data_IF_279746897604
#
_entry.id   IF_279746897604
#
_cell.length_a   1.000
_cell.length_b   1.000
_cell.length_c   1.000
_cell.angle_alpha   90.00
_cell.angle_beta   90.00
_cell.angle_gamma   90.00
#
_symmetry.space_group_name_H-M   'P 1'
#
loop_
_entity.id
_entity.type
_entity.pdbx_description
1 polymer ?
#
# COMPACT_ATOMS: atom_id res chain seq x y z
N UNK A 1 -1.82 -11.53 6.59
CA UNK A 1 -1.29 -10.83 7.76
C UNK A 1 -2.18 -10.00 7.65
N UNK A 2 -2.75 -9.01 9.37
CA UNK A 2 -3.52 -7.71 9.40
C UNK A 2 -2.27 -6.49 8.78
N UNK A 3 -2.53 -5.60 8.54
CA UNK A 3 -2.00 -4.76 7.76
C UNK A 3 -1.99 -3.80 9.01
N UNK A 4 -0.14 -3.08 9.75
CA UNK A 4 -0.46 -2.09 10.43
C UNK A 4 0.47 -1.01 9.71
N UNK A 5 0.97 -0.93 8.66
CA UNK A 5 1.51 -0.02 7.84
C UNK A 5 0.98 0.64 6.54
N UNK A 6 0.79 1.66 6.37
CA UNK A 6 1.49 2.32 4.76
C UNK A 6 2.54 2.99 4.28
N UNK A 7 2.60 2.51 2.99
CA UNK A 7 3.60 2.69 2.48
C UNK A 7 3.77 3.34 1.54
N UNK A 8 4.66 4.55 1.48
CA UNK A 8 4.99 6.01 0.07
C UNK A 8 6.29 4.88 -0.73
N UNK A 9 6.24 4.66 -1.81
CA UNK A 9 7.47 4.38 -2.77
C UNK A 9 8.21 5.61 -3.43
N UNK A 10 9.36 5.79 -2.85
CA UNK A 10 9.81 6.64 -3.84
C UNK A 10 10.71 6.60 -4.75
N UNK A 11 11.10 5.26 -4.96
CA UNK A 11 12.45 4.33 -5.68
C UNK A 11 11.51 3.13 -6.13
N UNK A 12 11.90 2.43 -7.30
CA UNK A 12 11.68 0.94 -7.55
C UNK A 12 10.56 0.85 -8.38
N UNK A 13 10.09 -0.52 -8.57
CA UNK A 13 9.02 -0.95 -9.18
C UNK A 13 8.78 -2.13 -8.05
N UNK A 14 7.48 -2.57 -8.22
CA UNK A 14 6.73 -3.89 -7.48
C UNK A 14 6.36 -4.61 -8.11
N UNK A 15 5.61 -5.56 -8.65
CA UNK A 15 4.09 -6.30 -8.61
C UNK A 15 3.32 -6.75 -7.34
N UNK A 16 2.29 -6.33 -7.74
CA UNK A 16 1.17 -6.72 -6.96
C UNK A 16 0.69 -8.08 -7.08
N UNK A 17 0.53 -8.96 -6.06
CA UNK A 17 0.18 -10.20 -6.25
C UNK A 17 -1.50 -10.88 -5.26
N UNK A 18 -2.46 -11.14 -5.72
CA UNK A 18 -3.19 -12.01 -5.06
C UNK A 18 -3.87 -13.61 -5.66
N UNK A 19 -3.47 -13.83 -4.38
CA UNK A 19 -3.75 -15.65 -4.48
C UNK A 19 -2.66 -16.05 -5.76
N UNK A 20 -1.76 -16.10 -5.85
CA UNK A 20 -0.02 -15.91 -6.59
C UNK A 20 -0.21 -15.52 -7.96
N UNK A 21 -1.28 -14.80 -8.89
CA UNK A 21 -1.63 -14.21 -9.75
C UNK A 21 -1.00 -12.75 -9.22
N UNK A 22 -0.31 -12.56 -10.71
CA UNK A 22 -0.05 -10.77 -10.92
C UNK A 22 -0.76 -9.90 -11.37
N UNK A 23 -1.86 -9.41 -10.42
CA UNK A 23 -2.87 -8.16 -10.93
C UNK A 23 -2.49 -7.06 -11.16
N UNK A 24 -1.26 -6.61 -10.92
CA UNK A 24 -0.88 -5.43 -11.15
C UNK A 24 0.46 -4.70 -11.06
N UNK A 25 0.79 -4.12 -11.69
CA UNK A 25 2.37 -3.30 -11.13
C UNK A 25 2.33 -1.51 -11.03
N UNK A 26 3.44 -1.48 -9.76
CA UNK A 26 3.33 -0.04 -9.45
C UNK A 26 4.82 0.15 -9.80
N UNK A 27 4.90 1.57 -10.08
CA UNK A 27 6.34 2.47 -10.41
C UNK A 27 6.61 3.34 -9.26
N UNK A 28 7.66 4.03 -8.58
CA UNK A 28 7.47 5.05 -8.21
C UNK A 28 7.33 6.36 -9.18
N UNK A 29 6.22 7.26 -8.25
CA UNK A 29 5.98 7.08 -7.01
C UNK A 29 4.90 6.75 -6.82
N UNK A 30 4.78 5.33 -6.11
CA UNK A 30 3.44 5.20 -5.64
C UNK A 30 3.11 5.13 -4.42
N UNK A 31 1.65 4.61 -3.63
CA UNK A 31 1.10 4.39 -2.66
C UNK A 31 0.20 2.85 -2.69
N UNK A 32 0.92 2.09 -1.34
CA UNK A 32 0.15 0.84 -1.23
C UNK A 32 0.02 0.63 0.32
N UNK A 33 -1.03 -0.46 0.73
CA UNK A 33 -1.35 -0.86 1.98
C UNK A 33 -2.29 -0.36 2.71
N UNK A 34 -3.23 1.09 2.37
CA UNK A 34 -4.53 1.56 3.01
C UNK A 34 -5.26 0.90 3.06
N UNK A 35 -5.67 -0.32 2.13
CA UNK A 35 -7.08 -1.02 2.57
C UNK A 35 -7.48 -1.94 4.21
N UNK A 36 -6.01 -2.36 4.09
CA UNK A 36 -6.07 -2.82 5.58
C UNK A 36 -6.09 -2.18 6.22
N UNK A 37 -5.52 -0.83 6.76
CA UNK A 37 -5.75 -0.10 7.51
C UNK A 37 -6.98 0.77 7.74
N UNK A 38 -7.85 0.98 6.75
CA UNK A 38 -9.17 1.35 6.66
C UNK A 38 -10.52 0.79 7.08
N UNK A 39 -10.14 -0.70 6.38
CA UNK A 39 -11.32 -1.58 6.29
C UNK A 39 -10.87 -2.34 7.46
N UNK A 40 -9.85 -2.46 8.43
CA UNK A 40 -9.52 -3.80 9.11
C UNK A 40 -9.76 -4.84 8.93
N UNK A 41 -9.27 -5.33 7.52
CA UNK A 41 -9.63 -6.87 6.66
C UNK A 41 -7.81 -6.50 7.01
N UNK A 42 -7.67 -8.11 6.82
CA UNK A 42 -6.51 -8.59 6.64
C UNK A 42 -6.02 -7.78 5.15
N UNK A 43 -4.39 -8.08 4.90
CA UNK A 43 -3.89 -7.58 3.60
C UNK A 43 -4.45 -8.39 2.63
N UNK A 44 -4.97 -8.10 1.59
CA UNK A 44 -5.92 -8.71 0.32
C UNK A 44 -5.01 -8.94 -0.49
N UNK A 45 -3.60 -8.46 -0.62
CA UNK A 45 -2.42 -8.86 -2.08
C UNK A 45 -0.95 -8.51 -1.34
N UNK A 46 -0.15 -9.32 -2.02
CA UNK A 46 1.21 -9.52 -1.64
C UNK A 46 2.09 -8.34 -2.34
N UNK A 47 2.80 -7.50 -1.93
CA UNK A 47 3.66 -6.92 -2.91
C UNK A 47 4.63 -7.44 -2.90
N UNK A 48 5.92 -7.46 -4.09
CA UNK A 48 6.85 -8.03 -4.14
C UNK A 48 7.64 -7.19 -5.22
N UNK A 49 9.01 -6.71 -4.78
CA UNK A 49 10.08 -5.90 -5.40
C UNK A 49 10.25 -7.25 -6.84
N UNK A 50 10.33 -5.74 -8.03
CA UNK A 50 10.67 -6.05 -9.58
C UNK A 50 11.83 -5.72 -9.80
N UNK A 51 12.34 -4.52 -9.38
CA UNK A 51 13.68 -3.59 -9.67
C UNK A 51 14.97 -4.45 -8.93
N UNK A 52 15.95 -3.51 -9.00
CA UNK A 52 17.18 -4.59 -8.06
C UNK A 52 16.94 -4.04 -6.55
N UNK A 53 16.31 -2.65 -6.60
CA UNK A 53 15.53 -2.16 -5.34
C UNK A 53 14.49 -1.30 -5.02
N UNK A 54 14.36 -1.20 -4.07
CA UNK A 54 12.88 -0.42 -3.60
C UNK A 54 13.13 0.52 -2.48
N UNK A 55 12.88 1.68 -2.39
CA UNK A 55 12.96 2.62 -1.15
C UNK A 55 11.30 3.04 -0.80
N UNK A 56 11.25 2.65 0.41
CA UNK A 56 9.84 3.27 0.53
C UNK A 56 9.59 3.99 2.42
N UNK A 57 9.34 5.03 2.44
CA UNK A 57 8.91 5.54 3.40
C UNK A 57 7.50 4.96 4.20
N UNK A 58 7.20 4.66 5.18
CA UNK A 58 6.01 3.78 5.67
C UNK A 58 5.57 5.02 7.26
N UNK A 59 3.99 4.71 7.57
CA UNK A 59 3.76 5.26 7.99
C UNK A 59 3.02 4.31 9.39
N UNK A 60 3.14 4.33 10.32
CA UNK A 60 2.10 3.53 11.26
C UNK A 60 0.61 3.44 10.97
N UNK A 61 0.07 2.70 11.58
CA UNK A 61 -1.59 2.75 11.75
C UNK A 61 -2.24 3.61 12.61
N UNK A 62 -1.35 4.34 13.84
CA UNK A 62 -1.49 5.48 14.08
C UNK A 62 -1.24 6.42 13.57
N UNK A 63 0.04 6.95 12.88
CA UNK A 63 -0.08 8.15 12.14
C UNK A 63 -0.82 8.39 11.11
N UNK A 64 -0.86 6.93 10.30
CA UNK A 64 -1.94 7.20 8.84
C UNK A 64 -3.56 7.39 9.30
N UNK A 65 -3.98 7.26 10.15
CA UNK A 65 -5.34 7.56 11.24
C UNK A 65 -5.41 8.87 11.44
N UNK A 66 -4.21 9.22 12.18
CA UNK A 66 -4.40 10.67 12.84
C UNK A 66 -3.78 11.86 11.68
N UNK A 67 -3.41 11.33 10.79
CA UNK A 67 -2.96 12.35 9.56
C UNK A 67 -4.14 12.44 8.07
N UNK A 68 -4.14 11.14 7.82
CA UNK A 68 -4.87 10.40 6.20
C UNK A 68 -6.20 10.05 6.74
N UNK A 69 -6.66 10.11 8.06
CA UNK A 69 -8.34 9.39 8.86
C UNK A 69 -9.37 10.57 8.14
N UNK A 70 -8.58 11.95 8.33
CA UNK A 70 -10.24 12.73 7.41
C UNK A 70 -10.12 12.89 6.38
N UNK A 71 -8.61 12.58 5.23
CA UNK A 71 -8.91 12.15 4.12
C UNK A 71 -8.78 10.64 3.40
N UNK A 72 -9.28 9.77 4.37
CA UNK A 72 -9.89 8.45 4.26
C UNK A 72 -10.62 8.19 2.53
N UNK A 73 -11.73 9.30 2.74
CA UNK A 73 -12.55 9.27 1.29
C UNK A 73 -11.86 9.74 -0.13
N UNK A 74 -10.52 10.67 -0.18
CA UNK A 74 -9.80 10.93 -1.25
C UNK A 74 -8.75 9.88 -1.47
N UNK A 75 -8.09 9.17 -0.42
CA UNK A 75 -7.54 7.83 -0.43
C UNK A 75 -7.80 6.52 -1.14
N UNK A 76 -9.23 6.35 -0.74
CA UNK A 76 -10.41 5.05 -0.91
C UNK A 76 -10.24 5.48 -2.42
N UNK A 77 -10.64 6.84 -3.18
CA UNK A 77 -10.97 6.83 -4.72
C UNK A 77 -10.00 6.19 -5.31
N UNK A 78 -8.81 5.79 -5.06
CA UNK A 78 -8.18 4.77 -6.36
C UNK A 78 -8.34 3.56 -6.37
N UNK A 79 -9.32 2.82 -5.32
CA UNK A 79 -10.13 1.26 -5.24
C UNK A 79 -11.16 1.80 -6.32
N UNK A 80 -10.68 1.76 -7.86
CA UNK A 80 -11.94 1.85 -8.86
C UNK A 80 -11.22 0.80 -10.06
#
# INVERSE_FOLDING_TARGET
EYGSKFFVMKEGTVAVFRDETEVNTLSAPSTFGEAALLTSLPRNATIRVTSEQAKCAYLDREAFLNLLGPLADLVSRKVT
#
